data_IF_944301042670
#
_entry.id   IF_944301042670
#
_cell.length_a   1.000
_cell.length_b   1.000
_cell.length_c   1.000
_cell.angle_alpha   90.00
_cell.angle_beta   90.00
_cell.angle_gamma   90.00
#
_symmetry.space_group_name_H-M   'P 1'
#
loop_
_entity.id
_entity.type
_entity.pdbx_description
1 polymer ?
#
# COMPACT_ATOMS: atom_id res chain seq x y z
N UNK A 1 53.22 14.07 -25.90
CA UNK A 1 52.40 13.06 -26.36
C UNK A 1 52.29 12.29 -27.73
N UNK A 2 52.73 11.20 -27.32
CA UNK A 2 52.80 10.41 -28.92
C UNK A 2 52.96 8.54 -28.01
N UNK A 3 52.32 7.66 -28.18
CA UNK A 3 51.95 6.63 -27.52
C UNK A 3 50.98 5.44 -27.28
N UNK A 4 49.91 6.28 -28.15
CA UNK A 4 48.24 5.03 -28.32
C UNK A 4 47.92 5.13 -30.01
N UNK A 5 48.72 5.91 -30.87
CA UNK A 5 48.83 6.26 -32.30
C UNK A 5 49.60 4.89 -32.88
N UNK A 6 49.50 3.49 -32.88
CA UNK A 6 49.86 2.81 -33.32
C UNK A 6 50.32 1.25 -33.14
N UNK A 7 50.04 1.16 -31.78
CA UNK A 7 49.66 -0.07 -31.12
C UNK A 7 48.24 -0.94 -31.30
N UNK A 8 48.20 -1.35 -32.10
CA UNK A 8 46.89 -2.23 -32.78
C UNK A 8 46.54 -3.30 -31.56
N UNK A 9 47.40 -3.81 -30.74
CA UNK A 9 47.34 -4.63 -29.86
C UNK A 9 46.76 -4.17 -28.54
N UNK A 10 47.14 -2.84 -27.91
CA UNK A 10 46.75 -2.10 -27.28
C UNK A 10 45.71 -1.48 -26.96
N UNK A 11 45.13 -1.15 -28.03
CA UNK A 11 43.45 -0.67 -28.67
C UNK A 11 42.36 -1.42 -28.69
N UNK A 12 43.12 -2.65 -28.83
CA UNK A 12 42.28 -3.88 -29.19
C UNK A 12 41.48 -4.59 -27.62
N UNK A 13 42.86 -4.37 -26.45
CA UNK A 13 42.61 -5.01 -25.18
C UNK A 13 41.66 -3.62 -24.59
N UNK A 14 41.99 -2.09 -24.94
CA UNK A 14 41.02 -1.21 -24.01
C UNK A 14 39.71 -1.48 -24.70
N UNK A 15 39.06 -1.69 -25.94
CA UNK A 15 38.13 -2.04 -26.27
C UNK A 15 37.39 -3.23 -25.89
N UNK A 16 37.99 -4.44 -25.71
CA UNK A 16 37.07 -5.43 -25.22
C UNK A 16 37.33 -5.05 -23.59
N UNK A 17 37.71 -4.38 -23.07
CA UNK A 17 37.63 -4.26 -21.27
C UNK A 17 36.46 -3.80 -21.21
N UNK A 18 36.66 -2.30 -22.10
CA UNK A 18 35.02 -1.24 -22.14
C UNK A 18 34.22 -2.64 -22.30
N UNK A 19 34.06 -2.99 -23.44
CA UNK A 19 32.59 -4.18 -23.55
C UNK A 19 32.48 -4.81 -22.21
N UNK A 20 33.07 -5.70 -22.23
CA UNK A 20 33.02 -6.34 -20.87
C UNK A 20 32.66 -5.49 -19.71
N UNK A 21 33.41 -4.16 -19.48
CA UNK A 21 32.71 -3.16 -18.16
C UNK A 21 31.06 -2.97 -18.48
N UNK A 22 30.55 -2.61 -19.75
CA UNK A 22 29.46 -2.58 -19.78
C UNK A 22 28.41 -3.42 -19.80
N UNK A 23 28.76 -4.60 -20.29
CA UNK A 23 27.94 -5.93 -20.10
C UNK A 23 28.11 -6.38 -18.38
N UNK A 24 29.00 -5.89 -17.69
CA UNK A 24 28.77 -6.09 -15.95
C UNK A 24 28.05 -4.85 -15.97
N UNK A 25 28.24 -4.03 -16.03
CA UNK A 25 27.26 -3.00 -15.94
C UNK A 25 25.55 -3.01 -16.08
N UNK A 26 25.31 -3.81 -16.70
CA UNK A 26 24.16 -4.03 -17.62
C UNK A 26 23.45 -5.24 -16.51
N UNK A 27 24.17 -6.10 -16.42
CA UNK A 27 24.33 -7.31 -15.59
C UNK A 27 23.80 -7.35 -14.15
N UNK A 28 24.66 -6.26 -13.41
CA UNK A 28 24.62 -5.45 -11.97
C UNK A 28 23.02 -4.46 -11.87
N UNK A 29 22.80 -3.71 -13.24
CA UNK A 29 21.45 -3.47 -13.16
C UNK A 29 19.93 -4.24 -13.17
N UNK A 30 20.18 -5.04 -13.93
CA UNK A 30 19.27 -6.12 -14.43
C UNK A 30 19.32 -7.35 -13.00
N UNK A 31 20.12 -7.68 -12.36
CA UNK A 31 20.21 -8.15 -10.97
C UNK A 31 20.11 -7.85 -9.65
N UNK A 32 20.03 -6.52 -9.61
CA UNK A 32 19.51 -5.29 -8.39
C UNK A 32 18.65 -5.44 -8.55
N UNK A 33 17.81 -5.01 -9.71
CA UNK A 33 15.90 -4.90 -9.35
C UNK A 33 15.66 -5.79 -9.91
N UNK A 34 15.95 -7.21 -10.05
CA UNK A 34 15.19 -8.56 -9.98
C UNK A 34 15.45 -8.81 -8.65
N UNK A 35 16.85 -8.65 -7.73
CA UNK A 35 16.64 -8.60 -6.07
C UNK A 35 15.66 -7.86 -6.02
N UNK A 36 15.84 -6.77 -6.23
CA UNK A 36 14.63 -5.89 -5.04
C UNK A 36 13.33 -6.87 -5.36
N UNK A 37 12.61 -6.70 -6.36
CA UNK A 37 11.90 -7.42 -6.80
C UNK A 37 10.94 -8.64 -6.07
N UNK A 38 12.56 -9.68 -5.82
CA UNK A 38 12.32 -10.66 -5.37
C UNK A 38 11.91 -10.88 -4.28
N UNK A 39 13.11 -9.30 -3.49
CA UNK A 39 12.88 -9.32 -1.91
C UNK A 39 11.35 -8.75 -1.44
N UNK A 40 10.92 -7.27 -2.38
CA UNK A 40 9.83 -7.33 -2.42
C UNK A 40 8.46 -7.64 -2.41
N UNK A 41 8.76 -8.83 -3.71
CA UNK A 41 7.91 -10.34 -3.54
C UNK A 41 7.49 -11.16 -2.56
N UNK A 42 8.45 -11.59 -2.09
CA UNK A 42 8.84 -12.35 -0.66
C UNK A 42 8.27 -12.42 0.40
N UNK A 43 8.63 -10.57 0.54
CA UNK A 43 8.11 -10.76 2.16
C UNK A 43 6.52 -9.54 1.92
N UNK A 44 5.72 -9.72 1.13
CA UNK A 44 4.66 -9.36 0.59
C UNK A 44 4.20 -10.69 1.06
N UNK A 45 4.37 -11.83 0.22
CA UNK A 45 3.61 -12.93 0.28
C UNK A 45 3.63 -14.01 1.99
N UNK A 46 4.31 -13.55 2.46
CA UNK A 46 3.95 -14.26 3.94
C UNK A 46 3.81 -13.71 4.61
N UNK A 47 3.34 -12.41 4.68
CA UNK A 47 2.75 -11.35 5.91
C UNK A 47 1.52 -11.62 6.24
N UNK A 48 0.51 -12.02 6.54
CA UNK A 48 -0.40 -11.85 6.94
C UNK A 48 -0.68 -10.05 7.54
N UNK A 49 -1.59 -9.86 6.35
CA UNK A 49 -1.79 -8.25 6.70
C UNK A 49 -2.52 -7.68 7.78
N UNK A 50 -2.22 -7.82 8.67
CA UNK A 50 -2.18 -7.89 10.45
C UNK A 50 -2.36 -5.98 10.14
N UNK A 51 -1.00 -5.37 9.62
CA UNK A 51 -1.15 -4.21 10.05
C UNK A 51 -2.12 -2.89 9.33
N UNK A 52 -2.48 -3.92 8.26
CA UNK A 52 -3.16 -3.17 7.51
C UNK A 52 -4.77 -3.38 8.13
N UNK A 53 -5.03 -4.64 8.21
CA UNK A 53 -6.64 -4.53 9.01
C UNK A 53 -6.61 -4.16 10.12
N UNK A 54 -5.75 -4.14 11.63
CA UNK A 54 -5.42 -3.10 12.30
C UNK A 54 -6.08 -1.86 11.95
N UNK A 55 -5.12 -1.32 11.28
CA UNK A 55 -5.16 0.31 10.31
C UNK A 55 -6.47 0.62 10.15
N UNK A 56 -7.38 -0.60 9.56
CA UNK A 56 -8.67 -0.47 8.46
C UNK A 56 -9.39 -0.28 10.40
N UNK A 57 -9.27 -1.33 11.52
CA UNK A 57 -9.95 -1.60 12.58
C UNK A 57 -9.88 0.01 13.39
N UNK A 58 -8.58 0.49 13.38
CA UNK A 58 -8.51 1.56 14.31
C UNK A 58 -9.09 3.09 13.74
N UNK A 59 -9.22 3.16 12.30
CA UNK A 59 -9.85 4.18 11.62
C UNK A 59 -11.43 4.23 11.89
N UNK A 60 -11.76 2.58 11.81
CA UNK A 60 -13.20 2.42 11.75
C UNK A 60 -13.89 2.71 13.37
N UNK A 61 -13.23 2.42 14.37
CA UNK A 61 -13.42 2.19 15.81
C UNK A 61 -12.94 3.69 16.40
N UNK A 62 -12.01 3.92 16.17
CA UNK A 62 -11.43 4.84 16.91
C UNK A 62 -12.01 6.42 16.06
N UNK A 63 -11.18 6.61 15.32
CA UNK A 63 -11.32 7.82 14.05
C UNK A 63 -12.42 8.09 14.11
N UNK A 64 -13.72 7.63 13.18
CA UNK A 64 -14.80 7.11 13.11
C UNK A 64 -15.85 7.77 14.10
N UNK A 65 -15.73 7.22 15.88
CA UNK A 65 -16.14 7.15 16.93
C UNK A 65 -16.34 8.70 17.26
N UNK A 66 -14.61 9.36 17.23
CA UNK A 66 -14.30 10.46 17.63
C UNK A 66 -14.70 11.47 16.46
N UNK A 67 -15.25 11.01 15.34
CA UNK A 67 -15.57 12.13 14.44
C UNK A 67 -17.10 12.31 15.13
N UNK A 68 -17.86 11.32 14.92
CA UNK A 68 -19.50 10.76 15.66
C UNK A 68 -20.35 11.58 16.56
N UNK A 69 -19.07 11.82 17.36
CA UNK A 69 -19.08 12.64 18.97
C UNK A 69 -19.21 14.05 18.82
N UNK A 70 -18.21 14.12 18.01
CA UNK A 70 -18.10 15.72 17.60
C UNK A 70 -19.32 16.41 16.55
N UNK A 71 -19.23 15.88 15.44
CA UNK A 71 -20.24 16.03 14.27
C UNK A 71 -21.09 14.91 13.71
N UNK A 72 -22.28 15.18 14.52
CA UNK A 72 -22.88 13.91 13.82
C UNK A 72 -24.06 14.25 12.30
N UNK A 73 -24.07 15.61 12.29
CA UNK A 73 -24.65 16.20 11.31
C UNK A 73 -24.02 15.64 9.52
N UNK A 74 -23.15 15.51 10.02
CA UNK A 74 -22.13 15.47 8.80
C UNK A 74 -21.02 14.30 8.69
N UNK A 75 -21.13 13.10 9.74
CA UNK A 75 -20.72 11.92 10.22
C UNK A 75 -20.65 11.15 8.65
N UNK A 76 -21.61 10.87 8.17
CA UNK A 76 -22.00 10.09 7.08
C UNK A 76 -21.17 10.06 5.62
N UNK A 77 -21.16 11.83 5.46
CA UNK A 77 -20.96 12.29 4.34
C UNK A 77 -19.02 12.19 4.87
N UNK A 78 -18.39 12.27 5.78
CA UNK A 78 -16.96 12.17 6.25
C UNK A 78 -16.55 10.59 5.91
N UNK A 79 -17.31 9.92 6.82
CA UNK A 79 -17.45 8.15 6.54
C UNK A 79 -16.96 8.11 4.86
N UNK A 80 -17.86 8.60 4.20
CA UNK A 80 -17.81 8.01 2.82
C UNK A 80 -16.69 8.62 2.24
N UNK A 81 -15.94 10.23 2.42
CA UNK A 81 -14.62 10.47 2.63
C UNK A 81 -13.44 9.51 2.82
N UNK A 82 -13.61 8.97 3.92
CA UNK A 82 -12.33 8.43 4.30
C UNK A 82 -12.98 6.83 3.55
N UNK A 83 -13.79 6.12 3.37
CA UNK A 83 -13.91 4.90 2.80
C UNK A 83 -13.25 5.09 1.21
N UNK A 84 -13.30 6.54 0.71
CA UNK A 84 -13.03 6.36 -0.59
C UNK A 84 -11.36 6.87 -0.91
N UNK A 85 -10.98 7.41 -0.02
CA UNK A 85 -9.46 7.74 0.72
C UNK A 85 -8.65 6.04 0.42
N UNK A 86 -9.49 5.31 1.40
CA UNK A 86 -8.89 3.75 1.56
C UNK A 86 -9.24 2.81 0.32
N UNK A 87 -10.11 3.01 -0.21
CA UNK A 87 -10.31 2.35 -1.27
C UNK A 87 -8.69 3.12 -2.15
N UNK A 88 -8.95 3.92 -2.76
CA UNK A 88 -8.26 4.51 -3.51
C UNK A 88 -6.36 3.92 -2.94
N UNK A 89 -6.47 3.84 -2.03
CA UNK A 89 -4.68 4.05 -1.20
C UNK A 89 -4.60 3.03 -1.33
N UNK A 90 -5.26 1.72 -0.97
CA UNK A 90 -5.15 0.16 -0.95
C UNK A 90 -4.96 -0.23 -2.28
N UNK A 91 -5.72 0.30 -3.30
CA UNK A 91 -5.86 0.15 -4.80
C UNK A 91 -4.93 0.19 -5.48
N UNK A 92 -4.08 1.38 -5.08
CA UNK A 92 -2.79 1.68 -5.28
C UNK A 92 -1.59 0.61 -5.16
N UNK A 93 -1.30 -0.12 -4.52
CA UNK A 93 -0.99 -1.55 -3.79
C UNK A 93 -1.77 -2.98 -4.07
N UNK A 94 -2.85 -2.61 -5.52
CA UNK A 94 -2.79 -4.13 -5.37
C UNK A 94 -3.83 -4.76 -4.63
N UNK A 95 -4.42 -3.89 -3.60
CA UNK A 95 -5.32 -4.66 -2.35
C UNK A 95 -6.69 -4.08 -2.70
N UNK A 96 -7.45 -4.33 -2.44
CA UNK A 96 -8.77 -4.06 -2.11
C UNK A 96 -9.24 -3.63 -0.62
N UNK A 97 -9.24 -2.40 -0.27
CA UNK A 97 -10.03 -2.36 1.64
C UNK A 97 -10.67 -1.49 1.63
N UNK A 98 -11.95 -1.41 2.07
CA UNK A 98 -12.97 -0.72 2.50
C UNK A 98 -13.94 -0.56 3.39
N UNK A 99 -14.16 0.61 4.31
CA UNK A 99 -14.74 0.79 5.60
C UNK A 99 -16.15 1.46 5.07
N UNK A 100 -16.80 0.64 5.51
CA UNK A 100 -18.19 0.96 5.02
C UNK A 100 -19.49 1.40 5.99
N UNK A 101 -20.25 2.13 6.06
CA UNK A 101 -21.26 2.02 7.04
C UNK A 101 -22.53 1.83 6.54
N UNK A 102 -22.71 0.82 7.78
CA UNK A 102 -24.39 -0.42 7.02
C UNK A 102 -25.23 0.55 7.94
N UNK A 103 -25.62 0.77 9.16
CA UNK A 103 -26.35 1.14 9.63
C UNK A 103 -26.12 2.60 10.44
N UNK A 104 -26.68 3.33 10.68
CA UNK A 104 -26.93 4.33 11.71
C UNK A 104 -27.43 4.94 12.61
N UNK A 105 -28.14 4.73 14.01
CA UNK A 105 -29.15 5.09 15.13
C UNK A 105 -28.64 5.84 16.06
N UNK A 106 -29.92 6.85 15.92
CA UNK A 106 -29.66 8.24 16.45
C UNK A 106 -30.59 8.12 17.84
N UNK A 107 -30.10 9.42 18.71
CA UNK A 107 -30.43 9.31 20.18
C UNK A 107 -32.11 10.48 20.20
N UNK A 108 -33.02 10.51 20.81
CA UNK A 108 -33.59 11.43 20.44
C UNK A 108 -33.64 12.88 20.39
N UNK A 109 -31.85 13.06 20.48
CA UNK A 109 -31.29 14.55 20.69
C UNK A 109 -30.65 15.03 19.35
N UNK A 110 -31.18 13.74 17.95
CA UNK A 110 -30.30 13.71 16.50
C UNK A 110 -28.65 13.76 17.06
N UNK A 111 -28.62 13.10 18.39
CA UNK A 111 -27.16 12.50 18.44
C UNK A 111 -27.05 11.14 17.83
N UNK A 112 -25.60 10.66 17.20
CA UNK A 112 -25.38 8.84 16.92
C UNK A 112 -25.44 8.65 18.33
N UNK A 113 -26.40 7.62 18.48
CA UNK A 113 -25.94 6.49 19.73
C UNK A 113 -25.01 5.51 19.33
N UNK A 114 -25.34 5.01 17.95
CA UNK A 114 -24.25 4.00 17.72
C UNK A 114 -24.56 3.87 16.43
N UNK A 115 -23.55 2.94 15.54
CA UNK A 115 -23.43 2.91 13.77
C UNK A 115 -22.96 1.20 13.98
N UNK A 116 -22.71 0.94 13.00
CA UNK A 116 -22.82 -0.49 12.15
C UNK A 116 -21.79 -0.02 10.97
N UNK A 117 -20.85 -0.77 10.98
CA UNK A 117 -19.27 -0.57 10.47
C UNK A 117 -18.93 -1.97 9.92
N UNK A 118 -18.95 -2.64 8.35
CA UNK A 118 -18.30 -3.36 7.93
C UNK A 118 -16.36 -2.58 6.89
N UNK A 119 -15.89 -3.68 7.36
CA UNK A 119 -14.58 -3.45 7.20
C UNK A 119 -14.42 -4.60 6.03
N UNK A 120 -13.75 -4.49 4.94
CA UNK A 120 -13.56 -5.39 4.01
C UNK A 120 -11.53 -4.83 3.80
N UNK A 121 -11.06 -6.53 3.72
CA UNK A 121 -10.05 -6.30 3.01
C UNK A 121 -9.63 -7.78 1.99
N UNK A 122 -9.18 -7.33 0.99
CA UNK A 122 -8.92 -8.31 -0.35
C UNK A 122 -7.28 -7.96 -0.40
N UNK A 123 -7.05 -9.18 -0.80
CA UNK A 123 -5.24 -9.34 -1.45
C UNK A 123 -5.32 -10.47 -2.19
N UNK A 124 -4.35 -11.02 -3.10
CA UNK A 124 -4.19 -12.34 -3.57
C UNK A 124 -3.78 -13.50 -2.92
N UNK A 125 -3.84 -13.12 -1.60
CA UNK A 125 -3.79 -14.57 -0.89
C UNK A 125 -4.45 -14.05 0.87
N UNK A 126 -5.06 -12.99 0.96
CA UNK A 126 -5.91 -13.35 2.12
C UNK A 126 -7.17 -12.16 1.47
N UNK A 127 -8.25 -12.76 2.53
CA UNK A 127 -9.66 -12.42 2.20
C UNK A 127 -9.92 -12.02 3.78
N UNK A 128 -10.53 -10.52 4.07
CA UNK A 128 -10.82 -10.17 5.58
C UNK A 128 -12.28 -9.78 5.72
N UNK A 129 -13.20 -9.97 6.10
CA UNK A 129 -14.31 -9.49 5.81
C UNK A 129 -15.06 -9.23 7.95
N UNK A 130 -15.05 -8.08 8.26
CA UNK A 130 -15.72 -8.09 9.56
C UNK A 130 -16.41 -7.27 9.65
N UNK A 131 -17.65 -7.35 10.27
CA UNK A 131 -18.70 -6.54 10.30
C UNK A 131 -19.29 -6.01 11.73
N UNK A 132 -18.87 -4.59 12.86
CA UNK A 132 -19.01 -4.94 13.90
C UNK A 132 -19.86 -3.39 14.20
N UNK A 133 -20.65 -3.50 15.26
CA UNK A 133 -21.11 -2.31 15.84
C UNK A 133 -20.59 -1.42 17.08
N UNK A 134 -20.42 0.42 16.83
CA UNK A 134 -19.59 1.20 17.54
C UNK A 134 -20.63 1.69 18.15
N UNK A 135 -20.65 1.76 19.69
CA UNK A 135 -21.80 2.48 20.01
C UNK A 135 -20.36 3.81 20.50
N UNK A 136 -21.25 4.59 20.41
CA UNK A 136 -20.82 5.81 20.41
C UNK A 136 -20.68 6.21 21.66
#
# INVERSE_FOLDING_TARGET
MAGLIGDNRGQIIIILTLFISVLLAELSLVYTQNVLAGMESSTTQLTFPKYAIENLRRIAFIDLKKYAENNPNNFLNYAQKVNQQVEKLYAEHGCYASINIVDVKYTSNDEISCYTVNIVFFNSGVDYEDTETVVV
#
